data_IF_033772092868
#
_entry.id   IF_033772092868
#
_cell.length_a   1.000
_cell.length_b   1.000
_cell.length_c   1.000
_cell.angle_alpha   90.00
_cell.angle_beta   90.00
_cell.angle_gamma   90.00
#
_symmetry.space_group_name_H-M   'P 1'
#
loop_
_entity.id
_entity.type
_entity.pdbx_description
1 polymer ?
#
# COMPACT_ATOMS: atom_id res chain seq x y z
N UNK A 1 -18.26 2.24 -15.45
CA UNK A 1 -18.16 1.78 -14.13
C UNK A 1 -17.17 2.67 -13.02
N UNK A 2 -17.51 2.68 -11.94
CA UNK A 2 -16.49 3.08 -10.39
C UNK A 2 -15.24 2.87 -11.01
N UNK A 3 -14.21 3.72 -10.71
CA UNK A 3 -12.60 3.37 -10.54
C UNK A 3 -12.72 2.39 -9.14
N UNK A 4 -11.91 1.64 -9.73
CA UNK A 4 -10.93 0.62 -8.64
C UNK A 4 -9.72 1.02 -7.99
N UNK A 5 -9.75 1.35 -6.54
CA UNK A 5 -8.87 1.76 -6.35
C UNK A 5 -8.05 0.51 -4.86
N UNK A 6 -6.98 0.02 -5.03
CA UNK A 6 -6.37 -0.98 -4.51
C UNK A 6 -5.44 0.04 -3.48
N UNK A 7 -5.58 -0.88 -1.93
CA UNK A 7 -5.03 0.26 -0.90
C UNK A 7 -3.99 -1.09 -0.08
N UNK A 8 -3.02 -0.98 -0.05
CA UNK A 8 -2.14 -1.94 0.79
C UNK A 8 -1.97 -1.08 2.25
N UNK A 9 -1.98 -1.80 3.25
CA UNK A 9 -1.50 -1.20 4.50
C UNK A 9 -2.81 -0.40 4.69
N UNK A 10 -3.89 -0.73 4.75
CA UNK A 10 -5.40 -0.45 4.68
C UNK A 10 -6.16 0.08 6.23
N UNK A 11 -5.05 -0.70 6.81
CA UNK A 11 -5.68 -0.53 8.30
C UNK A 11 -4.44 0.47 9.16
N UNK A 12 -3.33 0.98 8.87
CA UNK A 12 -2.87 1.89 8.82
C UNK A 12 -3.49 3.37 9.04
N UNK A 13 -3.38 4.42 9.74
CA UNK A 13 -3.80 5.89 9.39
C UNK A 13 -4.02 6.14 8.36
N UNK A 14 -3.11 6.86 7.87
CA UNK A 14 -3.14 6.74 6.07
C UNK A 14 -4.12 5.83 5.12
N UNK A 15 -3.54 4.52 5.30
CA UNK A 15 -4.99 3.54 4.88
C UNK A 15 -6.43 4.43 4.70
N UNK A 16 -6.66 3.93 6.00
CA UNK A 16 -7.72 4.21 6.76
C UNK A 16 -8.46 5.19 6.15
N UNK A 17 -7.95 6.56 6.20
CA UNK A 17 -8.31 7.95 5.79
C UNK A 17 -8.16 8.23 4.15
N UNK A 18 -7.54 7.25 3.79
CA UNK A 18 -7.59 7.32 1.97
C UNK A 18 -8.69 6.03 1.77
N UNK A 19 -8.95 5.39 1.99
CA UNK A 19 -10.30 4.55 2.12
C UNK A 19 -11.38 4.86 2.07
N UNK A 20 -11.46 6.32 2.89
CA UNK A 20 -12.89 6.90 3.72
C UNK A 20 -13.06 7.84 2.26
N UNK A 21 -12.07 8.58 1.92
CA UNK A 21 -12.13 9.47 1.08
C UNK A 21 -12.34 9.14 -0.31
N UNK A 22 -11.74 7.86 -0.75
CA UNK A 22 -11.99 7.36 -2.54
C UNK A 22 -13.04 6.90 -2.41
N UNK A 23 -13.66 6.26 -1.20
CA UNK A 23 -15.04 5.84 -0.77
C UNK A 23 -16.39 6.78 -1.31
N UNK A 24 -16.01 8.27 -0.25
CA UNK A 24 -16.14 9.28 -0.57
C UNK A 24 -16.22 10.02 -2.26
N UNK A 25 -15.56 9.32 -2.90
CA UNK A 25 -15.33 9.73 -4.38
C UNK A 25 -15.82 9.32 -5.66
N UNK A 26 -16.89 7.95 -4.73
CA UNK A 26 -17.38 6.97 -5.23
C UNK A 26 -16.56 5.62 -5.87
N UNK A 27 -15.03 5.76 -5.44
CA UNK A 27 -14.40 4.41 -5.62
C UNK A 27 -14.93 3.48 -5.55
N UNK A 28 -14.76 2.32 -6.18
CA UNK A 28 -15.16 0.30 -5.50
C UNK A 28 -13.55 0.43 -5.19
N UNK A 29 -13.40 0.29 -3.37
CA UNK A 29 -11.81 0.81 -3.07
C UNK A 29 -11.94 -1.02 -2.17
N UNK A 30 -10.52 -1.59 -2.84
CA UNK A 30 -10.32 -2.61 -2.36
C UNK A 30 -9.00 -2.93 -0.99
N UNK A 31 -9.14 -2.57 0.35
CA UNK A 31 -7.85 -3.08 0.94
C UNK A 31 -7.07 -4.36 0.99
N UNK A 32 -5.90 -3.93 1.32
CA UNK A 32 -5.18 -5.40 1.63
C UNK A 32 -4.68 -5.59 3.28
N UNK A 33 -5.37 -6.58 3.74
CA UNK A 33 -4.44 -6.62 5.33
C UNK A 33 -3.69 -8.15 5.21
N UNK A 34 -3.10 -8.32 6.15
CA UNK A 34 -1.90 -9.42 6.28
C UNK A 34 -3.01 -9.89 7.38
N UNK A 35 -2.61 -11.57 7.25
CA UNK A 35 -2.99 -12.56 8.90
C UNK A 35 -2.46 -12.00 9.97
N UNK A 36 -2.93 -11.96 10.79
CA UNK A 36 -2.42 -12.16 12.14
C UNK A 36 -3.31 -12.30 12.68
N UNK A 37 -2.37 -13.02 14.40
CA UNK A 37 -3.59 -13.32 15.43
C UNK A 37 -4.14 -12.27 15.99
N UNK A 38 -3.50 -11.04 15.60
CA UNK A 38 -4.10 -9.73 16.51
C UNK A 38 -5.22 -9.12 15.92
N UNK A 39 -6.50 -8.81 15.61
CA UNK A 39 -7.32 -7.74 14.90
C UNK A 39 -6.41 -6.21 15.08
N UNK A 40 -6.44 -5.84 13.89
CA UNK A 40 -5.79 -4.18 13.54
C UNK A 40 -6.90 -3.77 12.63
N UNK A 41 -8.09 -4.03 12.94
CA UNK A 41 -9.38 -3.20 11.60
C UNK A 41 -10.08 -2.17 13.02
N UNK A 42 -9.63 -1.87 13.48
CA UNK A 42 -10.43 -0.51 14.61
C UNK A 42 -10.65 0.33 13.80
N UNK A 43 -9.68 0.63 12.58
CA UNK A 43 -9.55 2.04 11.90
C UNK A 43 -10.64 2.11 10.98
N UNK A 44 -11.12 0.56 10.43
CA UNK A 44 -11.46 0.62 9.23
C UNK A 44 -12.91 -0.25 9.55
N UNK A 45 -13.03 -0.30 10.63
CA UNK A 45 -14.11 -1.03 11.13
C UNK A 45 -15.42 -0.75 10.39
N UNK A 46 -15.67 0.73 10.71
CA UNK A 46 -16.68 1.44 10.27
C UNK A 46 -17.24 1.53 8.66
N UNK A 47 -15.89 1.17 8.11
CA UNK A 47 -16.30 0.57 6.48
C UNK A 47 -16.48 -0.84 6.57
N UNK A 48 -16.12 -1.59 6.71
CA UNK A 48 -16.97 -3.09 6.59
C UNK A 48 -18.28 -3.26 6.78
N UNK A 49 -18.40 -4.10 5.81
CA UNK A 49 -19.89 -4.06 5.00
C UNK A 49 -20.35 -2.77 4.17
N UNK A 50 -19.70 -2.35 4.05
CA UNK A 50 -20.24 -1.20 3.06
C UNK A 50 -19.91 -1.42 1.67
N UNK A 51 -21.38 -1.55 0.52
CA UNK A 51 -20.87 -2.12 -0.73
C UNK A 51 -19.81 -2.40 -1.70
N UNK A 52 -18.86 -0.81 -1.25
CA UNK A 52 -17.89 -0.31 -2.51
C UNK A 52 -16.62 0.17 -1.30
N UNK A 53 -16.50 -0.92 -0.45
CA UNK A 53 -15.35 -1.53 0.29
C UNK A 53 -14.49 -2.76 0.72
N UNK A 54 -13.65 -3.62 0.49
CA UNK A 54 -13.61 -4.97 0.08
C UNK A 54 -12.21 -4.85 0.53
N UNK A 55 -12.25 -6.80 1.75
CA UNK A 55 -11.29 -6.50 1.99
C UNK A 55 -10.38 -7.98 1.40
N UNK A 56 -9.23 -7.90 1.47
CA UNK A 56 -8.51 -9.03 0.86
C UNK A 56 -6.92 -9.33 2.04
N UNK A 57 -6.64 -10.38 1.93
CA UNK A 57 -5.71 -10.83 2.80
C UNK A 57 -4.53 -11.35 1.37
N UNK A 58 -3.48 -10.11 1.93
CA UNK A 58 -2.24 -10.40 1.18
C UNK A 58 -1.08 -9.31 1.79
N UNK A 59 0.53 -10.50 1.48
CA UNK A 59 1.11 -10.06 2.50
C UNK A 59 2.08 -9.39 1.68
N UNK A 60 2.93 -8.42 1.44
CA UNK A 60 4.43 -7.84 0.78
C UNK A 60 5.72 -8.68 1.25
N UNK A 61 5.59 -9.65 2.14
CA UNK A 61 6.05 -10.89 1.60
C UNK A 61 6.06 -11.85 0.87
N UNK A 62 4.73 -12.03 0.53
CA UNK A 62 4.33 -12.98 -0.36
C UNK A 62 3.77 -12.97 -2.13
N UNK A 63 4.62 -13.07 -2.74
CA UNK A 63 4.17 -12.42 -4.07
C UNK A 63 2.87 -13.09 -4.56
N UNK A 64 2.85 -14.38 -4.47
CA UNK A 64 1.22 -15.37 -4.51
C UNK A 64 0.55 -14.28 -4.22
N UNK A 65 0.62 -13.62 -2.78
CA UNK A 65 -0.82 -13.16 -2.15
C UNK A 65 -1.54 -11.98 -2.76
N UNK A 66 0.13 -11.23 -2.75
CA UNK A 66 -0.64 -9.81 -4.14
C UNK A 66 -0.63 -10.29 -5.19
N UNK A 67 -0.28 -11.49 -5.99
CA UNK A 67 -0.77 -11.60 -7.62
C UNK A 67 -1.71 -11.81 -7.73
N UNK A 68 -2.81 -12.53 -6.72
CA UNK A 68 -3.52 -13.26 -6.37
C UNK A 68 -5.07 -11.67 -6.51
N UNK A 69 -4.64 -11.20 -5.42
CA UNK A 69 -5.60 -9.50 -5.58
C UNK A 69 -5.26 -8.71 -6.55
N UNK A 70 -4.38 -8.80 -6.85
CA UNK A 70 -3.80 -7.70 -8.15
C UNK A 70 -4.87 -8.33 -9.40
N UNK A 71 -4.80 -9.46 -9.57
CA UNK A 71 -5.57 -10.33 -10.25
C UNK A 71 -7.10 -10.34 -10.20
N UNK A 72 -7.59 -10.26 -9.18
CA UNK A 72 -8.91 -10.32 -9.45
C UNK A 72 -9.58 -9.18 -8.81
N UNK A 73 -8.65 -8.25 -8.67
CA UNK A 73 -9.53 -7.22 -8.52
C UNK A 73 -9.53 -6.02 -9.83
N UNK A 74 -8.01 -6.32 -10.58
CA UNK A 74 -7.45 -5.46 -11.71
C UNK A 74 -7.79 -4.24 -11.32
N UNK A 75 -7.13 -3.90 -10.40
CA UNK A 75 -7.45 -2.24 -9.82
C UNK A 75 -6.91 -0.91 -11.13
N UNK A 76 -7.56 0.02 -11.67
CA UNK A 76 -7.28 1.15 -12.21
C UNK A 76 -6.16 1.72 -11.32
N UNK A 77 -6.06 2.31 -9.76
CA UNK A 77 -5.05 2.54 -9.15
C UNK A 77 -4.63 2.31 -8.10
N UNK A 78 -3.54 1.80 -7.41
CA UNK A 78 -2.55 0.86 -6.66
C UNK A 78 -2.19 2.43 -5.92
N UNK A 79 -2.41 2.12 -4.64
CA UNK A 79 -1.57 2.89 -3.37
C UNK A 79 -0.81 2.39 -2.34
N UNK A 80 0.42 2.01 -2.67
CA UNK A 80 1.10 1.18 -1.55
C UNK A 80 1.66 2.21 -0.73
N UNK A 81 0.93 1.82 0.54
CA UNK A 81 1.13 1.98 2.15
C UNK A 81 1.83 1.44 2.99
N UNK A 82 1.48 0.01 2.36
CA UNK A 82 2.21 -1.14 3.71
C UNK A 82 3.84 -1.42 3.51
N UNK A 83 3.94 -0.96 5.16
CA UNK A 83 5.60 -1.16 5.05
C UNK A 83 5.78 -1.47 6.58
N UNK A 84 7.35 -1.99 6.49
CA UNK A 84 7.62 -1.84 7.98
C UNK A 84 8.12 -0.81 8.22
N UNK A 85 7.54 0.09 9.13
CA UNK A 85 8.04 1.95 9.61
C UNK A 85 8.41 1.99 10.66
N UNK A 86 8.80 0.74 11.48
CA UNK A 86 9.03 1.06 13.07
C UNK A 86 10.69 0.81 12.44
N UNK A 87 11.52 2.39 13.23
CA UNK A 87 13.22 2.48 12.70
C UNK A 87 13.49 1.61 13.65
N UNK A 88 13.26 1.21 15.01
CA UNK A 88 14.09 0.10 15.79
C UNK A 88 13.86 -1.34 15.35
N UNK A 89 13.14 -1.28 14.84
CA UNK A 89 12.74 -3.01 14.28
C UNK A 89 13.76 -2.85 13.07
N UNK A 90 13.66 -1.90 12.07
CA UNK A 90 14.57 -2.00 10.92
C UNK A 90 16.69 -2.62 11.39
N UNK A 91 16.50 -1.97 12.08
CA UNK A 91 17.62 -2.48 13.00
C UNK A 91 17.91 -3.51 13.21
N UNK A 92 16.81 -4.36 14.07
CA UNK A 92 16.92 -5.59 14.81
C UNK A 92 16.85 -6.83 13.77
N UNK A 93 15.76 -6.34 12.27
CA UNK A 93 15.48 -7.41 11.83
C UNK A 93 15.60 -6.53 10.39
N UNK A 94 16.42 -6.20 9.79
CA UNK A 94 17.42 -5.44 8.69
C UNK A 94 16.42 -6.30 6.99
N UNK A 95 16.79 -8.20 7.12
CA UNK A 95 16.12 -8.88 6.00
C UNK A 95 14.65 -8.53 5.85
N UNK A 96 13.85 -8.72 7.23
CA UNK A 96 12.31 -8.52 6.79
C UNK A 96 12.31 -7.54 6.22
N UNK A 97 12.87 -6.18 7.21
CA UNK A 97 12.55 -4.65 6.55
C UNK A 97 13.17 -4.43 5.23
N UNK A 98 14.13 -5.14 4.76
CA UNK A 98 14.58 -5.13 3.37
C UNK A 98 13.34 -6.18 2.19
N UNK A 99 12.71 -6.82 2.61
CA UNK A 99 12.38 -7.67 2.01
C UNK A 99 10.31 -7.07 1.89
N UNK A 100 10.27 -6.33 2.70
CA UNK A 100 8.97 -5.97 2.97
C UNK A 100 8.65 -4.49 2.01
N UNK A 101 9.78 -3.76 2.43
CA UNK A 101 9.77 -2.58 2.24
C UNK A 101 10.10 -2.22 0.52
N UNK A 102 11.54 -2.62 0.14
CA UNK A 102 11.81 -2.76 -0.96
C UNK A 102 11.72 -4.19 -1.89
N UNK A 103 11.80 -5.57 -1.78
CA UNK A 103 11.36 -6.62 -2.64
C UNK A 103 9.76 -6.02 -2.67
N UNK A 104 8.90 -5.80 -1.49
CA UNK A 104 7.62 -5.87 -1.25
C UNK A 104 7.22 -5.16 -2.75
N UNK A 105 7.65 -4.19 -3.11
CA UNK A 105 7.31 -3.09 -4.31
C UNK A 105 7.46 -3.39 -5.52
N UNK A 106 8.68 -4.29 -5.11
CA UNK A 106 8.98 -5.03 -6.95
C UNK A 106 7.74 -6.15 -6.91
N UNK A 107 7.38 -6.67 -5.63
CA UNK A 107 6.32 -7.83 -6.02
C UNK A 107 5.01 -6.91 -6.74
N UNK A 108 4.71 -5.89 -6.19
CA UNK A 108 3.78 -4.87 -6.71
C UNK A 108 3.47 -4.72 -8.41
N UNK A 109 4.84 -4.52 -8.40
CA UNK A 109 5.40 -4.15 -10.04
C UNK A 109 4.97 -5.00 -10.85
N UNK A 110 5.65 -6.33 -10.17
CA UNK A 110 5.92 -7.59 -10.79
C UNK A 110 4.21 -7.96 -11.20
N UNK A 111 3.51 -7.78 -10.11
CA UNK A 111 2.09 -8.47 -9.98
C UNK A 111 0.96 -7.24 -11.51
N UNK A 112 1.59 -6.53 -10.96
CA UNK A 112 0.74 -5.62 -12.41
C UNK A 112 1.19 -5.43 -13.46
N UNK A 113 2.42 -5.80 -13.61
CA UNK A 113 3.20 -6.03 -15.32
C UNK A 113 2.55 -8.08 -15.33
N UNK A 114 2.37 -8.52 -14.90
CA UNK A 114 2.13 -9.67 -15.07
C UNK A 114 0.50 -10.40 -15.51
N UNK A 115 -0.05 -9.54 -14.63
CA UNK A 115 -1.48 -9.20 -14.98
C UNK A 115 -2.10 -8.40 -16.11
N UNK A 116 -1.11 -7.72 -17.36
CA UNK A 116 -0.62 -6.86 -18.29
C UNK A 116 -2.41 -6.07 -17.99
N UNK A 117 -1.71 -5.07 -16.45
CA UNK A 117 -1.88 -3.74 -16.44
C UNK A 117 -1.07 -2.60 -16.27
N UNK A 118 -0.36 -3.13 -17.16
CA UNK A 118 1.03 -1.93 -17.25
C UNK A 118 0.70 -0.71 -17.34
N UNK A 119 -0.07 -0.46 -18.37
CA UNK A 119 -0.84 0.44 -19.09
C UNK A 119 -1.49 1.32 -18.96
N UNK A 120 -1.98 0.33 -17.86
CA UNK A 120 -3.51 1.06 -17.39
C UNK A 120 -4.06 1.21 -15.91
N UNK A 121 -3.29 0.97 -14.94
CA UNK A 121 -3.48 1.07 -13.70
C UNK A 121 -2.11 1.67 -13.25
N UNK A 122 -2.45 3.19 -12.43
CA UNK A 122 -1.40 3.93 -12.09
C UNK A 122 -1.19 3.72 -10.51
N UNK A 123 0.23 3.75 -10.30
CA UNK A 123 0.24 3.53 -9.10
C UNK A 123 1.30 4.97 -8.61
N UNK A 124 0.71 4.54 -6.96
CA UNK A 124 1.63 5.30 -6.05
C UNK A 124 2.14 4.89 -5.31
N UNK A 125 3.58 4.95 -4.59
CA UNK A 125 4.02 4.61 -4.05
C UNK A 125 4.53 5.51 -2.79
N UNK A 126 4.35 5.72 -1.12
CA UNK A 126 4.09 6.64 -0.70
C UNK A 126 5.81 6.79 0.02
N UNK A 127 6.58 5.88 -0.33
CA UNK A 127 8.07 5.76 -0.08
C UNK A 127 8.14 6.17 1.53
N UNK A 128 9.24 7.37 1.96
CA UNK A 128 10.14 7.53 2.81
C UNK A 128 10.25 9.05 3.15
N UNK A 129 10.69 9.68 3.57
CA UNK A 129 11.02 10.85 4.50
C UNK A 129 12.41 10.65 4.61
N UNK A 130 13.41 9.51 4.82
CA UNK A 130 14.30 9.05 5.32
C UNK A 130 14.99 9.23 3.74
N UNK A 131 14.78 9.56 2.17
CA UNK A 131 15.57 9.41 1.01
C UNK A 131 15.85 10.68 1.53
N UNK A 132 15.57 11.90 2.06
CA UNK A 132 16.15 13.06 1.88
C UNK A 132 16.97 13.26 3.14
N UNK A 133 17.54 12.18 3.65
CA UNK A 133 18.61 11.81 4.33
C UNK A 133 18.79 13.11 5.00
N UNK A 134 20.36 13.89 5.50
CA UNK A 134 20.09 15.08 5.93
C UNK A 134 20.02 16.24 4.71
N UNK A 135 19.02 16.50 5.03
CA UNK A 135 18.06 17.98 4.18
C UNK A 135 19.17 18.76 4.11
N UNK A 136 19.32 19.38 3.28
CA UNK A 136 20.18 20.55 2.38
C UNK A 136 19.11 21.58 2.66
N UNK A 137 17.63 21.72 2.67
CA UNK A 137 17.00 22.82 2.67
C UNK A 137 15.55 23.11 3.56
N UNK A 138 14.98 23.48 4.45
CA UNK A 138 14.29 23.79 5.30
C UNK A 138 12.78 24.60 4.51
N UNK A 139 11.93 24.71 4.21
CA UNK A 139 11.05 22.79 4.03
C UNK A 139 11.51 22.54 2.74
N UNK A 140 11.59 21.38 2.91
CA UNK A 140 12.12 20.34 1.49
C UNK A 140 10.87 20.60 0.55
N UNK A 141 10.99 20.13 -1.12
CA UNK A 141 9.79 20.70 -2.05
C UNK A 141 10.18 19.54 -2.96
N UNK A 142 9.86 19.78 -3.92
CA UNK A 142 9.87 18.49 -4.86
C UNK A 142 11.27 18.70 -5.99
N UNK A 143 11.76 19.53 -5.54
CA UNK A 143 13.32 19.81 -6.01
C UNK A 143 14.32 19.70 -5.42
N UNK A 144 14.06 19.45 -3.88
CA UNK A 144 15.28 19.09 -2.94
C UNK A 144 15.87 18.04 -3.50
N UNK A 145 17.13 17.68 -3.57
CA UNK A 145 17.41 16.34 -3.63
C UNK A 145 17.87 15.21 -2.62
N UNK A 146 17.41 14.14 -2.89
CA UNK A 146 17.91 12.64 -2.18
C UNK A 146 19.27 12.84 -1.84
N UNK A 147 19.29 12.64 -0.90
CA UNK A 147 20.61 12.49 0.11
C UNK A 147 21.07 11.08 0.93
#
# INVERSE_FOLDING_TARGET
MAKKALITGVTGQDGSYLAEFLMNKGYDVHGTIRRSSVDYRERIAHLEGKPNFHLHYADMGDSMSIMQVVAKVRPDEIYNLAAQSHVQVSFDAPEFTADVDAVGVLRVLEAVRLCGLADTCRIYQASTSELYGKVEEVPQNELTPFH
#
